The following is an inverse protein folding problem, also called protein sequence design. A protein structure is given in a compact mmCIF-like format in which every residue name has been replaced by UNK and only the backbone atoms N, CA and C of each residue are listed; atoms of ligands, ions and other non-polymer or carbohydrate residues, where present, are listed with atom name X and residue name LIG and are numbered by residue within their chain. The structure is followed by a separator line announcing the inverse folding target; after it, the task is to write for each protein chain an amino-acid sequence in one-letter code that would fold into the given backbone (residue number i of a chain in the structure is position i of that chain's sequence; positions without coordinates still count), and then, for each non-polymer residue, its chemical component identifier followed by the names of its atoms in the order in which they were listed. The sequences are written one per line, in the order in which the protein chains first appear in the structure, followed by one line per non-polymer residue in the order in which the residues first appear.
data_IF_230018583717
#
_entry.id   IF_230018583717
#
_cell.length_a   1.000
_cell.length_b   1.000
_cell.length_c   1.000
_cell.angle_alpha   90.00
_cell.angle_beta   90.00
_cell.angle_gamma   90.00
#
_symmetry.space_group_name_H-M   'P 1'
#
loop_
_entity.id
_entity.type
_entity.pdbx_description
1 polymer ?
#
# COMPACT_ATOMS: atom_id res chain seq x y z
N UNK A 1 20.22 5.33 -23.43
CA UNK A 1 20.08 5.95 -22.61
C UNK A 1 20.15 5.70 -21.39
N UNK A 2 20.66 5.84 -20.31
CA UNK A 2 20.98 5.69 -19.03
C UNK A 2 20.14 5.81 -18.10
N UNK A 3 19.02 5.46 -18.08
CA UNK A 3 17.59 5.55 -17.35
C UNK A 3 18.45 5.53 -15.61
N UNK A 4 18.24 6.88 -15.16
CA UNK A 4 19.13 7.03 -14.16
C UNK A 4 17.89 6.61 -12.90
N UNK A 5 18.02 6.02 -11.99
CA UNK A 5 16.86 5.17 -11.14
C UNK A 5 17.02 6.42 -10.13
N UNK A 6 16.01 6.93 -10.11
CA UNK A 6 16.10 7.08 -8.64
C UNK A 6 15.44 7.00 -7.43
N UNK A 7 16.45 6.19 -6.51
CA UNK A 7 15.81 5.60 -5.18
C UNK A 7 15.11 6.41 -4.01
N UNK A 8 13.86 6.11 -3.64
CA UNK A 8 13.22 6.66 -2.41
C UNK A 8 13.15 5.79 -1.18
N UNK A 9 12.85 5.67 -0.12
CA UNK A 9 12.43 4.86 0.76
C UNK A 9 11.10 4.43 0.37
N UNK A 10 11.23 2.88 0.64
CA UNK A 10 10.49 2.11 -0.22
C UNK A 10 9.74 2.50 -1.41
N UNK A 11 10.27 3.10 -2.75
CA UNK A 11 9.92 3.39 -3.63
C UNK A 11 11.13 3.67 -5.11
N UNK A 12 10.84 3.39 -6.04
CA UNK A 12 11.82 3.75 -6.87
C UNK A 12 11.41 4.71 -7.98
N UNK A 13 11.66 5.55 -8.96
CA UNK A 13 11.79 6.21 -10.02
C UNK A 13 12.32 6.06 -11.37
N UNK A 14 12.01 5.11 -12.22
CA UNK A 14 12.39 4.84 -13.29
C UNK A 14 11.99 5.28 -14.80
N UNK A 15 12.72 5.85 -15.49
CA UNK A 15 11.79 7.25 -15.88
C UNK A 15 10.99 8.04 -15.84
N UNK A 16 9.56 7.08 -16.58
CA UNK A 16 8.17 7.68 -16.20
C UNK A 16 7.73 7.38 -15.58
N UNK A 17 7.84 5.73 -14.94
CA UNK A 17 7.41 5.41 -14.01
C UNK A 17 7.72 5.51 -12.18
N UNK A 18 6.51 5.30 -11.11
CA UNK A 18 7.35 4.86 -10.00
C UNK A 18 6.51 3.92 -9.08
N UNK A 19 7.04 2.88 -8.83
CA UNK A 19 6.91 2.02 -7.78
C UNK A 19 7.16 2.22 -6.49
N UNK A 20 6.37 2.43 -5.56
CA UNK A 20 6.18 2.36 -4.19
C UNK A 20 5.62 0.81 -3.82
N UNK A 21 6.61 0.53 -2.40
CA UNK A 21 6.40 -0.85 -1.82
C UNK A 21 5.63 -0.50 -1.05
N UNK A 22 5.03 -1.30 -0.03
CA UNK A 22 4.20 -1.78 0.88
C UNK A 22 4.88 -3.63 1.70
N UNK A 23 4.61 -3.25 2.86
CA UNK A 23 4.53 -4.63 3.59
C UNK A 23 3.22 -5.17 3.86
N UNK A 24 2.68 -6.21 3.11
CA UNK A 24 1.38 -6.47 3.68
C UNK A 24 1.73 -7.44 5.07
N UNK A 25 2.82 -7.16 5.86
CA UNK A 25 2.15 -7.24 7.41
C UNK A 25 1.85 -5.95 8.00
N UNK A 26 2.23 -4.93 7.45
CA UNK A 26 1.66 -3.56 7.77
C UNK A 26 0.97 -2.90 7.81
N UNK A 27 0.31 -3.05 6.18
CA UNK A 27 -0.79 -2.65 5.31
C UNK A 27 -1.42 -3.39 4.70
N UNK A 28 -2.18 -3.70 4.79
CA UNK A 28 -3.72 -4.45 3.87
C UNK A 28 -3.51 -4.10 2.68
N UNK A 29 -3.77 -4.77 0.81
CA UNK A 29 -3.97 -4.20 0.58
C UNK A 29 -5.45 -3.43 -0.20
N UNK A 30 -6.40 -4.00 0.48
CA UNK A 30 -7.60 -2.94 0.88
C UNK A 30 -7.75 -1.51 1.03
N UNK A 31 -7.16 -1.50 2.52
CA UNK A 31 -6.48 -0.31 3.00
C UNK A 31 -5.64 0.83 1.93
N UNK A 32 -4.27 0.15 1.62
CA UNK A 32 -3.90 1.28 0.23
C UNK A 32 -4.52 1.10 -0.52
N UNK A 33 -5.74 0.69 -1.53
CA UNK A 33 -6.41 0.92 -2.38
C UNK A 33 -7.18 1.99 -2.43
N UNK A 34 -7.88 2.08 -0.88
CA UNK A 34 -8.95 2.85 -0.55
C UNK A 34 -8.12 3.98 0.09
N UNK A 35 -6.65 4.23 0.10
CA UNK A 35 -6.13 5.90 0.42
C UNK A 35 -5.75 6.04 -0.72
N UNK A 36 -5.31 5.32 -1.74
CA UNK A 36 -5.14 5.81 -3.10
C UNK A 36 -6.66 6.15 -3.96
N UNK A 37 -7.63 5.57 -4.15
CA UNK A 37 -8.71 5.76 -4.35
C UNK A 37 -9.05 7.33 -4.23
N UNK A 38 -8.99 7.85 -2.63
CA UNK A 38 -9.33 8.81 -1.78
C UNK A 38 -8.40 10.21 -3.04
N UNK A 39 -7.35 9.94 -3.40
CA UNK A 39 -6.09 10.76 -3.93
C UNK A 39 -6.01 10.77 -5.26
N UNK A 40 -7.15 10.10 -5.98
CA UNK A 40 -6.93 9.64 -7.73
C UNK A 40 -7.28 10.82 -8.13
N UNK A 41 -7.89 11.95 -8.00
CA UNK A 41 -8.14 13.09 -8.54
C UNK A 41 -6.74 13.96 -8.43
N UNK A 42 -6.36 14.15 -7.57
CA UNK A 42 -5.14 14.82 -7.42
C UNK A 42 -4.10 14.43 -8.34
N UNK A 43 -4.08 13.20 -8.25
CA UNK A 43 -2.83 12.53 -9.50
C UNK A 43 -3.15 12.64 -10.43
N UNK A 44 -4.13 12.70 -10.82
CA UNK A 44 -4.81 12.68 -12.20
C UNK A 44 -4.62 14.25 -12.61
N UNK A 45 -4.60 15.22 -11.76
CA UNK A 45 -4.67 16.60 -12.12
C UNK A 45 -3.02 17.03 -12.17
N UNK A 46 -1.80 16.04 -11.72
CA UNK A 46 -0.60 16.11 -11.48
C UNK A 46 -0.20 15.39 -12.66
N UNK A 47 -1.14 15.07 -13.60
CA UNK A 47 -0.98 13.81 -14.93
C UNK A 47 -0.42 12.93 -14.33
N UNK A 48 -0.36 12.01 -13.40
CA UNK A 48 -0.07 10.67 -12.74
C UNK A 48 -1.24 9.56 -12.97
N UNK A 49 -1.02 8.66 -13.73
CA UNK A 49 -2.23 7.61 -13.98
C UNK A 49 -1.05 6.12 -12.96
N UNK A 50 -2.75 6.26 -12.05
CA UNK A 50 -2.45 4.50 -11.60
C UNK A 50 -2.31 3.35 -11.96
N UNK A 51 -1.47 2.70 -12.43
CA UNK A 51 -1.01 2.04 -13.70
C UNK A 51 -1.18 0.18 -12.97
N UNK A 52 -1.41 0.32 -11.51
CA UNK A 52 -2.01 -0.87 -10.81
C UNK A 52 -0.86 -1.76 -9.74
N UNK A 53 -1.26 -2.70 -8.96
CA UNK A 53 -0.81 -3.64 -8.13
C UNK A 53 0.20 -4.89 -8.47
N UNK A 54 0.85 -4.92 -8.12
CA UNK A 54 1.45 -6.37 -7.91
C UNK A 54 1.81 -6.81 -6.56
N UNK A 55 1.94 -7.95 -6.21
CA UNK A 55 2.22 -9.08 -4.96
C UNK A 55 4.04 -9.99 -5.34
N UNK A 56 4.81 -9.69 -4.48
CA UNK A 56 5.85 -10.39 -4.48
C UNK A 56 5.91 -11.06 -3.84
N UNK A 57 5.55 -12.26 -4.15
CA UNK A 57 5.74 -13.78 -2.35
C UNK A 57 7.12 -14.07 -2.35
N UNK A 58 7.39 -14.07 -1.25
CA UNK A 58 8.65 -14.38 -0.88
C UNK A 58 8.75 -15.83 -0.90
N UNK A 59 9.73 -16.87 -1.08
CA UNK A 59 9.99 -18.34 -0.57
C UNK A 59 9.60 -18.71 0.51
N UNK A 60 10.20 -17.87 1.58
CA UNK A 60 10.17 -18.62 3.23
C UNK A 60 9.34 -17.05 3.76
N UNK A 61 7.99 -16.86 3.16
CA UNK A 61 7.33 -15.82 4.21
C UNK A 61 6.70 -16.39 5.36
N UNK A 62 7.56 -14.93 6.00
CA UNK A 62 7.22 -14.92 7.86
C UNK A 62 6.95 -13.59 8.05
N UNK A 63 7.14 -13.41 9.50
CA UNK A 63 6.40 -11.76 9.74
C UNK A 63 7.80 -10.98 9.33
N UNK A 64 9.14 -11.42 9.43
CA UNK A 64 10.58 -10.43 9.31
C UNK A 64 10.38 -10.54 7.61
N UNK A 65 9.70 -11.57 6.82
CA UNK A 65 9.86 -12.00 5.44
C UNK A 65 8.43 -11.55 5.11
N UNK A 66 7.81 -10.77 4.99
CA UNK A 66 6.15 -10.69 4.79
C UNK A 66 6.16 -10.16 2.83
N UNK A 67 5.45 -10.67 2.47
CA UNK A 67 4.98 -10.28 0.59
C UNK A 67 4.75 -8.86 0.90
N UNK A 68 5.71 -8.24 -0.63
CA UNK A 68 5.74 -6.87 -0.60
C UNK A 68 4.46 -6.77 -1.60
N UNK A 69 3.80 -6.10 -1.45
CA UNK A 69 2.73 -4.80 -2.26
C UNK A 69 3.39 -4.00 -3.18
N UNK A 70 3.81 -3.96 -4.44
CA UNK A 70 3.89 -3.23 -5.15
C UNK A 70 2.56 -2.22 -5.61
N UNK A 71 2.87 -0.40 -5.95
CA UNK A 71 2.05 0.18 -6.47
C UNK A 71 2.59 0.63 -7.72
N UNK A 72 1.98 0.82 -8.95
CA UNK A 72 2.72 1.23 -10.35
C UNK A 72 1.73 2.51 -10.28
N UNK A 73 3.11 3.26 -10.62
CA UNK A 73 2.39 4.81 -10.84
C UNK A 73 2.72 5.27 -12.62
N UNK A 74 2.54 5.58 -13.29
CA UNK A 74 3.22 6.34 -14.40
C UNK A 74 2.92 7.77 -14.88
N UNK A 75 4.08 8.38 -14.72
CA UNK A 75 3.63 10.15 -15.39
C UNK A 75 2.98 9.95 -16.75
N UNK A 76 2.12 10.91 -17.14
CA UNK A 76 1.62 10.14 -18.10
C UNK A 76 1.63 11.70 -19.16
N UNK A 77 2.07 12.90 -18.71
CA UNK A 77 2.58 14.19 -19.22
C UNK A 77 3.32 14.15 -20.01
N UNK A 78 3.61 15.46 -20.65
CA UNK A 78 4.62 15.89 -21.51
C UNK A 78 5.33 17.05 -21.21
N UNK A 79 4.55 17.90 -19.90
CA UNK A 79 5.66 19.71 -20.26
C UNK A 79 6.08 19.49 -19.02
N UNK A 80 6.53 18.10 -18.23
CA UNK A 80 7.47 18.36 -16.91
C UNK A 80 8.04 17.24 -16.64
N UNK A 81 9.56 17.39 -15.84
CA UNK A 81 9.86 16.41 -15.46
C UNK A 81 9.40 15.68 -14.66
N UNK A 82 8.90 14.50 -15.04
CA UNK A 82 8.19 13.17 -14.29
C UNK A 82 9.37 13.28 -13.23
N UNK A 83 10.55 13.15 -13.19
CA UNK A 83 11.23 13.06 -11.68
C UNK A 83 10.57 13.70 -10.81
N UNK A 84 10.52 14.52 -10.83
CA UNK A 84 9.55 15.95 -10.00
C UNK A 84 8.08 15.85 -9.69
N UNK A 85 7.58 15.43 -10.52
CA UNK A 85 5.97 15.31 -9.91
C UNK A 85 6.06 13.65 -9.65
N UNK A 86 6.63 12.44 -10.26
CA UNK A 86 6.69 11.52 -9.54
C UNK A 86 7.14 11.33 -7.83
N UNK A 87 8.24 12.36 -7.68
CA UNK A 87 8.40 12.23 -6.74
C UNK A 87 7.55 13.09 -5.29
N UNK A 88 6.54 14.31 -5.94
CA UNK A 88 5.30 14.70 -5.51
C UNK A 88 4.17 13.84 -5.36
N UNK A 89 4.15 12.76 -6.36
CA UNK A 89 3.37 11.82 -6.03
C UNK A 89 3.29 10.97 -5.11
N UNK A 90 5.02 10.37 -4.79
CA UNK A 90 5.10 9.63 -4.05
C UNK A 90 4.24 10.07 -2.48
N UNK A 91 5.12 11.33 -2.40
CA UNK A 91 4.89 11.81 -0.87
C UNK A 91 3.24 12.06 -0.65
N UNK A 92 2.90 12.72 -1.97
CA UNK A 92 1.29 12.49 -1.40
C UNK A 92 0.60 11.34 -0.71
N UNK A 93 0.80 9.86 -1.97
CA UNK A 93 0.52 8.91 -1.53
C UNK A 93 0.53 8.69 -0.30
N UNK A 94 2.22 8.88 0.75
CA UNK A 94 2.48 8.43 1.77
C UNK A 94 1.47 9.33 3.06
N UNK A 95 1.97 10.67 2.57
CA UNK A 95 0.90 11.42 3.77
C UNK A 95 -0.44 10.58 3.49
N UNK A 96 -0.92 10.99 2.19
CA UNK A 96 -2.73 9.99 2.77
C UNK A 96 -2.80 8.53 3.28
N UNK A 97 -1.23 7.92 3.05
CA UNK A 97 -1.64 6.87 3.97
C UNK A 97 -1.53 7.00 5.34
N UNK A 98 -0.74 7.94 5.64
CA UNK A 98 -0.77 8.49 7.20
C UNK A 98 -2.11 8.90 7.84
N UNK A 99 -2.58 9.99 6.99
CA UNK A 99 -3.98 10.58 7.39
C UNK A 99 -4.60 9.43 7.35
N UNK A 100 -5.12 8.38 6.37
CA UNK A 100 -5.89 7.26 6.68
C UNK A 100 -5.73 6.40 7.65
N UNK A 101 -4.51 6.56 8.17
CA UNK A 101 -4.41 5.33 9.57
C UNK A 101 -5.23 5.99 10.95
N UNK A 102 -6.11 4.92 11.24
CA UNK A 102 -7.10 4.61 11.74
C UNK A 102 -6.17 5.18 13.61
N UNK A 103 -6.98 6.41 14.41
CA UNK A 103 -6.48 6.69 15.43
C UNK A 103 -6.53 5.98 16.68
N UNK A 104 -5.84 5.87 17.79
CA UNK A 104 -5.57 4.71 18.83
C UNK A 104 -6.69 4.15 19.22
N UNK A 105 -8.00 4.97 18.78
CA UNK A 105 -8.77 4.44 19.46
C UNK A 105 -9.72 3.87 18.89
N UNK A 106 -10.04 3.99 17.37
CA UNK A 106 -10.38 2.92 16.26
C UNK A 106 -9.62 1.75 16.12
N UNK A 107 -8.23 2.03 16.08
CA UNK A 107 -7.35 0.88 15.83
C UNK A 107 -7.60 -0.12 17.28
N UNK A 108 -7.79 0.50 18.30
CA UNK A 108 -8.16 -0.69 19.48
C UNK A 108 -9.26 -0.92 19.43
N UNK A 109 -10.13 -0.54 18.76
CA UNK A 109 -11.37 -1.12 18.97
C UNK A 109 -11.72 -2.28 17.56
N UNK A 110 -11.27 -2.09 16.67
CA UNK A 110 -10.73 -2.93 15.46
C UNK A 110 -9.60 -4.15 15.82
N UNK A 111 -8.87 -3.80 16.59
CA UNK A 111 -8.07 -5.40 17.46
C UNK A 111 -9.00 -5.88 18.45
N UNK A 112 -9.98 -5.33 19.18
CA UNK A 112 -10.96 -6.12 19.79
C UNK A 112 -11.86 -7.14 19.17
N UNK A 113 -12.27 -6.57 18.27
CA UNK A 113 -13.10 -7.17 17.08
C UNK A 113 -12.70 -8.41 16.34
N UNK A 114 -11.25 -8.01 15.82
CA UNK A 114 -10.63 -8.96 15.55
C UNK A 114 -10.41 -10.54 16.70
N UNK A 115 -10.18 -10.05 17.83
CA UNK A 115 -10.11 -10.94 18.96
C UNK A 115 -11.15 -11.95 18.99
N UNK A 116 -12.47 -10.81 19.18
CA UNK A 116 -13.92 -11.33 19.15
C UNK A 116 -14.32 -12.52 18.12
N UNK A 117 -13.62 -12.30 17.09
CA UNK A 117 -14.18 -13.05 16.05
C UNK A 117 -13.11 -14.42 15.95
N UNK A 118 -11.94 -13.82 16.39
CA UNK A 118 -11.42 -15.33 16.12
C UNK A 118 -11.40 -16.41 17.36
N UNK A 119 -12.02 -15.91 18.97
CA UNK A 119 -12.51 -16.45 19.77
C UNK A 119 -14.02 -17.31 19.80
N UNK A 120 -14.56 -16.42 18.42
CA UNK A 120 -15.97 -17.36 17.93
C UNK A 120 -15.65 -18.34 17.26
N UNK A 121 -14.54 -17.97 16.19
CA UNK A 121 -13.93 -19.53 15.78
C UNK A 121 -13.80 -20.06 16.44
N UNK A 122 -12.89 -19.86 17.08
CA UNK A 122 -12.16 -21.44 17.64
C UNK A 122 -13.29 -22.01 18.59
N UNK A 123 -14.41 -21.53 19.24
CA UNK A 123 -15.51 -21.82 20.15
C UNK A 123 -16.50 -23.04 18.55
N UNK A 124 -16.70 -22.14 17.63
CA UNK A 124 -17.22 -23.17 16.47
C UNK A 124 -16.26 -24.12 15.97
N UNK A 125 -15.30 -24.05 16.19
CA UNK A 125 -14.18 -25.34 16.00
C UNK A 125 -13.83 -26.14 16.92
N UNK A 126 -14.13 -25.61 18.54
CA UNK A 126 -14.29 -27.07 19.48
C UNK A 126 -15.95 -27.66 19.39
N UNK A 127 -16.72 -26.98 19.10
CA UNK A 127 -18.07 -27.55 19.25
C UNK A 127 -18.08 -28.65 17.78
N UNK A 128 -17.45 -28.65 16.97
CA UNK A 128 -17.55 -29.37 15.95
C UNK A 128 -16.96 -30.48 16.29
N UNK A 129 -15.64 -30.26 17.06
CA UNK A 129 -14.97 -31.30 17.57
C UNK A 129 -15.72 -32.39 19.15
N UNK A 130 -16.62 -31.59 19.12
CA UNK A 130 -17.39 -32.67 20.54
C UNK A 130 -16.86 -32.07 21.89
N UNK A 131 -16.08 -31.25 21.81
CA UNK A 131 -15.82 -29.97 22.68
C UNK A 131 -16.40 -29.37 23.69
#
# INVERSE_FOLDING_TARGET
MSSSETKLPYGAITGKKLIMHFSAFDIDLPVIASGLRERMDVLREMDVAFAGFGTEIPANMSEQTPASVKCFFEYVGKEADPTVILKRAYHLVWSGMIDSFPDLEEWAAAKADLSNLTLAQAEVLRARKGE
#
